data_IF_528309777457
#
_entry.id   IF_528309777457
#
_cell.length_a   1.000
_cell.length_b   1.000
_cell.length_c   1.000
_cell.angle_alpha   90.00
_cell.angle_beta   90.00
_cell.angle_gamma   90.00
#
_symmetry.space_group_name_H-M   'P 1'
#
loop_
_entity.id
_entity.type
_entity.pdbx_description
1 polymer ?
#
# COMPACT_ATOMS: atom_id res chain seq x y z
N UNK A 1 -14.54 28.91 25.23
CA UNK A 1 -15.36 27.84 25.73
C UNK A 1 -16.10 28.13 23.92
N UNK A 2 -16.15 27.96 22.82
CA UNK A 2 -15.63 26.66 22.48
C UNK A 2 -14.25 26.09 21.29
N UNK A 3 -13.94 25.22 21.09
CA UNK A 3 -12.94 24.49 20.39
C UNK A 3 -13.21 23.68 19.77
N UNK A 4 -13.03 23.78 18.54
CA UNK A 4 -13.90 23.15 17.18
C UNK A 4 -13.00 21.66 16.86
N UNK A 5 -12.89 20.53 17.78
CA UNK A 5 -12.03 19.48 17.50
C UNK A 5 -12.00 19.52 15.64
N UNK A 6 -10.86 18.98 15.40
CA UNK A 6 -10.68 19.10 14.05
C UNK A 6 -10.61 17.95 13.27
N UNK A 7 -11.72 17.28 12.71
CA UNK A 7 -12.14 16.13 12.50
C UNK A 7 -10.71 15.01 12.19
N UNK A 8 -11.02 13.64 12.74
CA UNK A 8 -10.54 12.48 12.48
C UNK A 8 -11.13 11.97 10.92
N UNK A 9 -10.41 12.81 10.03
CA UNK A 9 -10.35 11.86 8.51
C UNK A 9 -9.79 10.43 9.13
N UNK A 10 -10.12 9.43 8.58
CA UNK A 10 -9.75 8.13 8.27
C UNK A 10 -8.57 8.09 7.91
N UNK A 11 -7.50 7.38 8.32
CA UNK A 11 -6.21 7.43 6.92
C UNK A 11 -6.87 6.79 6.01
N UNK A 12 -6.31 7.71 4.90
CA UNK A 12 -6.07 7.21 3.73
C UNK A 12 -6.06 5.96 3.19
N UNK A 13 -6.22 5.00 2.49
CA UNK A 13 -5.99 4.07 1.95
C UNK A 13 -4.45 3.92 1.62
N UNK A 14 -3.77 2.98 1.66
CA UNK A 14 -2.45 3.08 1.73
C UNK A 14 -1.42 2.84 -0.16
N UNK A 15 -2.94 2.36 -0.41
CA UNK A 15 -2.99 1.78 -1.74
C UNK A 15 -2.67 2.75 -2.68
N UNK A 16 -3.55 4.44 -2.50
CA UNK A 16 -2.71 5.41 -2.69
C UNK A 16 -1.31 6.04 -2.63
N UNK A 17 -0.92 5.22 -2.04
CA UNK A 17 0.82 6.09 -1.58
C UNK A 17 1.51 5.16 -2.14
N UNK A 18 1.08 4.01 -2.26
CA UNK A 18 2.00 3.05 -3.28
C UNK A 18 2.21 3.03 -4.67
N UNK A 19 1.55 3.77 -5.66
CA UNK A 19 1.51 4.39 -6.70
C UNK A 19 2.89 5.69 -7.11
N UNK A 20 3.54 4.99 -7.41
CA UNK A 20 4.06 6.09 -8.13
C UNK A 20 4.07 7.99 -8.25
N UNK A 21 3.94 8.58 -7.23
CA UNK A 21 3.20 9.76 -7.37
C UNK A 21 4.81 10.77 -7.42
N UNK A 22 4.98 10.92 -8.79
CA UNK A 22 6.39 12.41 -8.55
C UNK A 22 6.27 13.05 -7.51
N UNK A 23 6.99 12.69 -6.36
CA UNK A 23 7.30 14.15 -5.32
C UNK A 23 7.50 14.93 -5.87
N UNK A 24 7.20 15.82 -5.33
CA UNK A 24 7.72 17.37 -5.41
C UNK A 24 9.37 17.49 -5.42
N UNK A 25 10.75 18.75 -5.41
CA UNK A 25 11.60 18.96 -5.20
C UNK A 25 11.52 19.11 -3.64
N UNK A 26 10.46 20.26 -3.43
CA UNK A 26 10.49 20.62 -1.80
C UNK A 26 9.65 19.49 -0.70
N UNK A 27 8.85 18.17 -1.47
CA UNK A 27 8.54 17.02 -0.65
C UNK A 27 9.85 15.85 -0.34
N UNK A 28 10.70 15.92 -1.42
CA UNK A 28 11.93 15.50 -1.39
C UNK A 28 12.67 16.02 0.14
N UNK A 29 13.25 17.47 -0.57
CA UNK A 29 14.04 17.88 1.00
C UNK A 29 13.73 17.77 2.43
N UNK A 30 12.43 17.77 2.75
CA UNK A 30 11.32 17.58 3.63
C UNK A 30 11.45 16.18 4.27
N UNK A 31 11.76 14.97 3.16
CA UNK A 31 11.92 13.57 3.16
C UNK A 31 13.13 13.61 3.78
N UNK A 32 14.19 13.98 2.97
CA UNK A 32 15.83 14.08 3.23
C UNK A 32 16.37 14.29 4.50
N UNK A 33 15.85 15.60 4.81
CA UNK A 33 15.70 16.37 5.99
C UNK A 33 15.85 15.12 7.51
N UNK A 34 14.68 14.22 7.44
CA UNK A 34 14.25 12.70 8.41
C UNK A 34 15.36 11.72 7.94
N UNK A 35 15.13 10.93 6.63
CA UNK A 35 15.78 10.14 6.08
C UNK A 35 17.06 10.09 5.81
N UNK A 36 17.51 11.10 5.13
CA UNK A 36 18.50 11.21 4.25
C UNK A 36 18.34 11.28 2.31
N UNK A 37 19.15 11.43 2.22
CA UNK A 37 18.90 11.44 0.36
C UNK A 37 18.41 10.18 -0.14
N UNK A 38 18.65 8.78 0.16
CA UNK A 38 18.32 7.21 0.14
C UNK A 38 17.19 6.78 1.17
N UNK A 39 15.99 7.04 0.68
CA UNK A 39 14.76 6.62 1.26
C UNK A 39 14.72 4.96 1.47
N UNK A 40 14.34 4.19 2.12
CA UNK A 40 14.39 3.17 2.62
C UNK A 40 13.15 2.33 0.98
N UNK A 41 13.47 1.30 0.70
CA UNK A 41 12.38 0.26 -0.53
C UNK A 41 12.03 -0.35 0.61
N UNK A 42 10.84 -0.70 -0.04
CA UNK A 42 9.65 -1.27 0.54
C UNK A 42 9.71 -2.93 -0.76
N UNK A 43 9.96 -4.13 0.67
CA UNK A 43 10.02 -5.11 -0.59
C UNK A 43 9.13 -6.14 -1.32
N UNK A 44 8.98 -7.11 -1.58
CA UNK A 44 7.76 -7.56 -2.74
C UNK A 44 6.76 -7.96 -1.74
N UNK A 45 6.70 -8.49 -0.65
CA UNK A 45 5.85 -8.31 0.42
C UNK A 45 4.52 -7.53 0.71
N UNK A 46 5.36 -6.43 1.20
CA UNK A 46 4.53 -5.30 1.41
C UNK A 46 3.38 -4.64 0.42
N UNK A 47 4.28 -4.92 -0.46
CA UNK A 47 3.46 -4.36 -2.06
C UNK A 47 2.40 -5.11 -2.60
N UNK A 48 1.12 -4.34 -2.75
CA UNK A 48 0.14 -4.80 -3.46
C UNK A 48 0.70 -5.21 -5.00
N UNK A 49 0.13 -6.67 -5.23
CA UNK A 49 0.51 -7.52 -6.06
C UNK A 49 -0.35 -6.55 -7.38
N UNK A 50 0.75 -6.13 -8.64
CA UNK A 50 -0.16 -5.89 -9.23
C UNK A 50 -1.74 -6.94 -9.93
N UNK A 51 -2.43 -6.79 -10.52
CA UNK A 51 -3.38 -7.48 -11.04
C UNK A 51 -2.77 -8.67 -12.56
N UNK A 52 -1.63 -9.83 -12.20
CA UNK A 52 -1.75 -10.29 -12.89
C UNK A 52 -2.95 -10.80 -13.86
N UNK A 53 -2.44 -10.53 -15.27
CA UNK A 53 -3.86 -10.30 -15.44
C UNK A 53 -3.89 -11.94 -16.52
N UNK A 54 -4.87 -12.45 -15.63
CA UNK A 54 -5.21 -14.28 -16.27
C UNK A 54 -5.95 -15.82 -15.44
N UNK A 55 -5.65 -15.24 -14.12
CA UNK A 55 -5.28 -16.24 -12.98
C UNK A 55 -6.32 -15.86 -12.18
N UNK A 56 -7.45 -16.26 -11.77
CA UNK A 56 -8.21 -16.01 -10.61
C UNK A 56 -7.59 -16.74 -9.63
N UNK A 57 -7.45 -15.93 -8.75
CA UNK A 57 -7.05 -16.53 -7.21
C UNK A 57 -7.38 -17.94 -6.58
N UNK A 58 -8.88 -17.72 -6.83
CA UNK A 58 -9.60 -18.70 -6.56
C UNK A 58 -9.54 -20.21 -7.24
N UNK A 59 -8.11 -20.18 -8.76
CA UNK A 59 -8.47 -21.07 -8.93
C UNK A 59 -7.22 -22.19 -8.70
N UNK A 60 -6.08 -21.77 -7.73
CA UNK A 60 -5.28 -22.30 -6.78
C UNK A 60 -5.99 -22.25 -5.82
N UNK A 61 -7.01 -21.74 -5.08
CA UNK A 61 -8.12 -21.87 -3.88
C UNK A 61 -8.39 -23.74 -3.94
N UNK A 62 -9.84 -23.51 -4.83
CA UNK A 62 -10.14 -24.84 -5.77
C UNK A 62 -9.40 -25.94 -5.72
N UNK A 63 -8.25 -25.58 -6.37
CA UNK A 63 -7.26 -26.54 -6.28
C UNK A 63 -6.63 -27.42 -5.59
N UNK A 64 -6.71 -26.84 -4.08
CA UNK A 64 -6.36 -27.21 -2.75
C UNK A 64 -7.82 -27.56 -1.69
N UNK A 65 -8.88 -27.85 -2.51
CA UNK A 65 -9.86 -28.98 -1.91
C UNK A 65 -9.25 -30.26 -1.70
N UNK A 66 -9.71 -31.06 -0.57
CA UNK A 66 -9.17 -32.00 0.13
C UNK A 66 -10.53 -33.32 -0.58
N UNK A 67 -9.74 -34.29 -1.27
CA UNK A 67 -10.52 -34.94 -1.86
C UNK A 67 -12.16 -36.03 -1.00
N UNK A 68 -12.06 -35.88 0.04
CA UNK A 68 -12.54 -36.17 1.46
C UNK A 68 -14.19 -34.90 1.72
N UNK A 69 -13.56 -34.13 1.01
CA UNK A 69 -14.81 -32.95 1.14
C UNK A 69 -15.87 -32.90 0.61
N UNK A 70 -16.59 -33.55 0.72
CA UNK A 70 -18.03 -33.94 0.26
C UNK A 70 -19.01 -34.45 1.38
#
# INVERSE_FOLDING_TARGET
MTDTGKSSEPPRPAERRAGSRRLSPAERARLARVFGDELPSTTKDERTPEPESGRSSDDWLRSQVPPHHG
#
